data_IF_141242738860
#
_entry.id   IF_141242738860
#
_cell.length_a   1.000
_cell.length_b   1.000
_cell.length_c   1.000
_cell.angle_alpha   90.00
_cell.angle_beta   90.00
_cell.angle_gamma   90.00
#
_symmetry.space_group_name_H-M   'P 1'
#
loop_
_entity.id
_entity.type
_entity.pdbx_description
1 polymer ?
#
# COMPACT_ATOMS: atom_id res chain seq x y z
N UNK A 1 22.14 -0.38 8.82
CA UNK A 1 21.62 -1.07 10.64
C UNK A 1 20.65 -2.75 10.10
N UNK A 2 20.77 -4.00 10.38
CA UNK A 2 19.65 -4.67 9.74
C UNK A 2 18.50 -4.44 10.16
N UNK A 3 16.89 -4.63 9.37
CA UNK A 3 15.83 -4.32 9.97
C UNK A 3 15.50 -5.64 11.33
N UNK A 4 14.62 -5.45 11.93
CA UNK A 4 14.27 -6.27 13.14
C UNK A 4 14.19 -7.54 12.70
N UNK A 5 13.62 -7.59 11.36
CA UNK A 5 13.42 -9.47 10.94
C UNK A 5 14.76 -9.76 10.97
N UNK A 6 15.68 -9.16 10.35
CA UNK A 6 16.71 -9.96 10.30
C UNK A 6 17.92 -10.02 10.95
N UNK A 7 17.14 -9.67 12.81
CA UNK A 7 18.25 -9.37 13.64
C UNK A 7 18.00 -11.40 14.14
N UNK A 8 19.19 -11.50 14.58
CA UNK A 8 19.26 -13.33 15.10
C UNK A 8 18.07 -13.50 16.48
N UNK A 9 18.52 -12.63 17.11
CA UNK A 9 17.81 -12.51 18.57
C UNK A 9 16.17 -10.85 18.53
N UNK A 10 15.32 -11.23 19.18
CA UNK A 10 14.33 -10.49 19.07
C UNK A 10 13.53 -10.21 17.92
N UNK A 11 14.32 -10.60 16.89
CA UNK A 11 13.37 -10.62 15.27
C UNK A 11 11.60 -10.33 15.67
N UNK A 12 11.05 -10.85 16.57
CA UNK A 12 9.27 -11.15 16.84
C UNK A 12 9.39 -10.11 18.31
N UNK A 13 8.95 -9.17 18.65
CA UNK A 13 9.09 -8.91 20.13
C UNK A 13 7.94 -9.72 20.67
N UNK A 14 8.42 -10.29 22.25
CA UNK A 14 7.85 -10.83 23.15
C UNK A 14 7.86 -9.81 24.61
N UNK A 15 6.81 -10.19 25.40
CA UNK A 15 6.79 -9.05 26.37
C UNK A 15 7.77 -9.89 27.50
N UNK A 16 8.42 -11.21 27.42
CA UNK A 16 9.17 -11.54 28.39
C UNK A 16 10.48 -11.06 27.94
N UNK A 17 10.88 -10.32 26.76
CA UNK A 17 12.20 -9.91 26.55
C UNK A 17 12.19 -8.38 27.32
N UNK A 18 11.41 -7.67 27.78
CA UNK A 18 10.78 -6.46 27.92
C UNK A 18 11.63 -6.35 29.30
N UNK A 19 11.53 -7.20 30.25
CA UNK A 19 12.26 -7.21 31.44
C UNK A 19 13.51 -7.33 31.34
N UNK A 20 14.79 -8.12 30.75
CA UNK A 20 15.96 -7.90 30.71
C UNK A 20 16.41 -6.88 30.11
N UNK A 21 15.47 -6.48 28.66
CA UNK A 21 16.04 -5.24 28.38
C UNK A 21 15.93 -3.86 28.73
N UNK A 22 15.02 -4.01 29.88
CA UNK A 22 14.96 -2.75 31.02
C UNK A 22 15.18 -2.64 32.08
N UNK A 23 15.98 -3.72 32.59
CA UNK A 23 16.72 -4.49 33.73
C UNK A 23 17.91 -2.75 34.23
N UNK A 24 17.67 -2.38 34.92
CA UNK A 24 18.45 -0.95 35.69
C UNK A 24 19.85 -1.61 35.76
N UNK A 25 21.44 -0.77 35.07
CA UNK A 25 22.35 -1.86 35.49
C UNK A 25 22.98 -2.68 34.67
N UNK A 26 22.25 -2.94 33.26
CA UNK A 26 22.86 -4.03 32.70
C UNK A 26 22.86 -3.38 31.47
N UNK A 27 23.74 -4.21 30.61
CA UNK A 27 24.44 -3.63 29.41
C UNK A 27 23.07 -3.47 28.35
N UNK A 28 22.23 -4.47 28.16
CA UNK A 28 21.22 -3.94 27.42
C UNK A 28 20.62 -2.31 27.98
N UNK A 29 20.62 -2.43 29.28
CA UNK A 29 20.13 -1.01 30.02
C UNK A 29 20.50 0.24 29.33
N UNK A 30 22.30 0.07 29.84
CA UNK A 30 22.75 0.74 29.32
C UNK A 30 22.23 1.86 27.82
N UNK A 31 22.08 0.88 26.70
CA UNK A 31 21.95 1.11 25.76
C UNK A 31 21.04 1.91 25.12
N UNK A 32 19.72 1.17 25.96
CA UNK A 32 18.29 1.70 26.09
C UNK A 32 17.96 3.15 26.74
N UNK A 33 18.50 3.62 28.10
CA UNK A 33 18.71 4.14 28.43
C UNK A 33 18.81 6.10 27.98
N UNK A 34 20.15 5.86 26.85
CA UNK A 34 19.89 7.26 26.34
C UNK A 34 18.60 7.74 25.37
N UNK A 35 17.88 6.46 24.71
CA UNK A 35 16.22 6.56 24.25
C UNK A 35 15.36 7.13 24.99
N UNK A 36 15.32 6.71 26.54
CA UNK A 36 14.17 6.68 27.54
C UNK A 36 15.13 8.47 27.59
N UNK A 37 16.03 8.85 27.90
CA UNK A 37 16.77 10.59 28.24
C UNK A 37 16.36 11.42 27.07
N UNK A 38 15.99 10.88 26.05
CA UNK A 38 15.73 11.72 24.77
C UNK A 38 14.99 12.03 25.09
N UNK A 39 14.04 10.86 25.23
CA UNK A 39 12.20 11.17 25.36
C UNK A 39 11.65 11.82 25.93
N UNK A 40 12.44 11.62 27.09
CA UNK A 40 11.73 12.41 28.31
C UNK A 40 12.43 13.95 28.31
N UNK A 41 13.44 14.41 27.59
CA UNK A 41 13.41 15.48 27.19
C UNK A 41 12.75 16.11 25.68
N UNK A 42 12.54 15.18 24.93
CA UNK A 42 11.38 16.15 24.29
C UNK A 42 10.22 15.90 24.84
N UNK A 43 9.31 14.83 25.57
CA UNK A 43 8.50 15.42 26.44
C UNK A 43 8.00 16.56 27.22
N UNK A 44 8.92 17.37 27.68
CA UNK A 44 9.95 18.53 28.60
C UNK A 44 9.30 19.58 27.49
N UNK A 45 9.94 19.26 26.62
CA UNK A 45 10.44 20.52 25.60
C UNK A 45 9.03 20.76 24.69
N UNK A 46 8.03 19.71 24.10
CA UNK A 46 7.20 20.05 23.62
C UNK A 46 6.04 20.35 24.84
N UNK A 47 5.98 19.97 26.30
CA UNK A 47 5.22 20.54 27.18
C UNK A 47 5.18 22.27 26.77
N UNK A 48 6.57 22.41 27.38
CA UNK A 48 6.81 23.36 27.34
C UNK A 48 6.66 24.62 26.50
N UNK A 49 6.70 24.41 24.85
CA UNK A 49 6.32 24.70 23.83
C UNK A 49 5.15 25.30 23.92
N UNK A 50 3.92 24.55 24.24
CA UNK A 50 2.77 23.69 24.43
C UNK A 50 1.66 25.30 25.19
N UNK A 51 2.51 24.95 26.38
CA UNK A 51 2.15 25.72 27.52
C UNK A 51 2.28 27.08 27.60
N UNK A 52 3.80 27.44 26.88
CA UNK A 52 4.12 28.60 25.94
C UNK A 52 3.17 29.68 25.08
N UNK A 53 2.79 28.65 23.75
CA UNK A 53 1.83 29.00 23.33
C UNK A 53 0.46 29.05 23.50
N UNK A 54 0.10 28.72 24.41
CA UNK A 54 -1.13 28.40 25.04
C UNK A 54 -1.32 30.00 25.92
N UNK A 55 -0.62 30.13 26.90
CA UNK A 55 -0.39 31.53 27.35
C UNK A 55 -0.40 32.61 26.27
N UNK A 56 -0.45 32.03 25.06
CA UNK A 56 -0.44 34.06 24.47
C UNK A 56 -1.27 33.66 23.49
N UNK A 57 -2.69 32.50 23.46
CA UNK A 57 -3.46 32.34 22.59
C UNK A 57 -3.32 31.87 20.98
N UNK A 58 -2.39 31.27 21.26
CA UNK A 58 -1.77 30.58 19.99
C UNK A 58 -1.99 28.97 20.06
N UNK A 59 -3.06 28.62 19.03
CA UNK A 59 -3.28 27.09 18.92
C UNK A 59 -2.40 26.41 18.37
N UNK A 60 -1.74 24.99 18.58
CA UNK A 60 -1.31 24.33 17.98
C UNK A 60 -1.68 23.46 17.41
N UNK A 61 -1.38 23.25 15.89
CA UNK A 61 -2.18 21.89 15.39
C UNK A 61 -0.71 21.18 14.73
N UNK A 62 -1.05 19.56 15.56
CA UNK A 62 -0.03 18.67 15.47
C UNK A 62 -0.64 18.03 14.02
N UNK A 63 -0.01 16.76 13.46
CA UNK A 63 -0.03 16.25 12.22
C UNK A 63 0.01 15.10 12.69
N UNK A 64 -0.72 13.73 12.02
CA UNK A 64 -0.51 12.63 12.68
C UNK A 64 -0.53 11.98 11.19
N UNK A 65 0.32 11.11 10.75
CA UNK A 65 0.43 10.51 9.82
C UNK A 65 -0.25 9.06 9.32
N UNK A 66 -0.67 9.11 8.27
CA UNK A 66 -1.54 7.64 7.83
C UNK A 66 -0.42 6.44 7.76
N UNK A 67 0.95 6.25 7.54
CA UNK A 67 1.39 5.15 7.59
C UNK A 67 2.48 5.27 8.71
N UNK A 68 3.03 4.16 9.14
CA UNK A 68 4.22 3.77 10.12
C UNK A 68 5.34 3.45 9.16
N UNK A 69 6.92 3.50 9.40
CA UNK A 69 8.00 2.44 9.00
C UNK A 69 7.40 1.41 9.14
N UNK A 70 7.16 0.56 7.86
CA UNK A 70 7.32 -0.96 8.20
C UNK A 70 8.20 -1.57 8.71
N UNK A 71 9.73 -1.49 9.40
CA UNK A 71 10.67 -1.48 10.29
C UNK A 71 11.11 -0.96 11.31
N UNK A 72 10.18 -0.50 11.35
CA UNK A 72 9.74 0.91 13.07
C UNK A 72 9.57 -0.09 13.66
N UNK A 73 9.56 0.79 15.20
CA UNK A 73 9.02 0.28 16.72
C UNK A 73 7.69 -0.74 16.44
N UNK A 74 6.85 0.27 15.66
CA UNK A 74 5.20 -0.23 16.40
C UNK A 74 5.17 -1.42 15.33
N UNK A 75 5.41 -1.54 14.31
CA UNK A 75 5.68 -2.88 14.08
C UNK A 75 6.35 -3.78 14.03
N UNK A 76 7.36 -4.23 14.81
CA UNK A 76 7.96 -5.03 15.70
C UNK A 76 7.29 -4.83 16.55
N UNK A 77 6.73 -3.80 17.74
CA UNK A 77 6.27 -3.94 18.84
C UNK A 77 4.67 -4.81 19.14
N UNK A 78 3.82 -4.29 17.59
CA UNK A 78 2.51 -4.83 17.96
C UNK A 78 2.22 -5.34 16.49
N UNK A 79 3.19 -6.64 15.67
CA UNK A 79 2.50 -6.83 13.82
C UNK A 79 1.75 -7.26 13.82
N UNK A 80 0.76 -7.20 14.76
CA UNK A 80 -0.88 -7.90 14.66
C UNK A 80 -1.70 -6.94 13.93
N UNK A 81 -1.00 -5.78 14.14
CA UNK A 81 -2.40 -4.48 13.53
C UNK A 81 -1.96 -4.06 12.33
N UNK A 82 -0.71 -4.92 11.61
CA UNK A 82 -0.27 -4.66 10.03
C UNK A 82 -0.30 -5.79 9.71
N UNK A 83 -1.22 -5.46 8.17
CA UNK A 83 -0.22 -6.25 7.23
C UNK A 83 0.85 -5.86 6.05
N UNK A 84 1.78 -7.20 6.34
CA UNK A 84 2.98 -6.72 5.58
C UNK A 84 3.30 -7.53 4.62
N UNK A 85 2.39 -7.91 3.79
CA UNK A 85 1.91 -8.53 2.23
C UNK A 85 1.51 -7.16 1.72
N UNK A 86 1.58 -6.30 2.08
CA UNK A 86 0.98 -5.18 1.19
C UNK A 86 1.65 -3.82 2.14
N UNK A 87 1.67 -3.01 1.09
CA UNK A 87 2.05 -1.56 0.80
C UNK A 87 1.11 -0.31 0.81
N UNK A 88 0.99 0.53 1.80
CA UNK A 88 -0.03 1.95 1.57
C UNK A 88 0.53 2.38 0.03
N UNK A 89 -0.06 3.32 -0.47
CA UNK A 89 0.20 4.18 -1.48
C UNK A 89 -1.59 4.80 -2.13
N UNK A 90 -1.48 5.91 -3.40
CA UNK A 90 -1.93 6.26 -4.03
C UNK A 90 -2.66 5.35 -5.44
N UNK A 91 -3.62 5.33 -6.03
CA UNK A 91 -4.12 4.95 -7.31
C UNK A 91 -3.38 5.65 -8.51
N UNK A 92 -2.96 5.50 -9.41
CA UNK A 92 -2.73 6.12 -10.79
C UNK A 92 -3.46 7.45 -10.68
N UNK A 93 -3.18 8.45 -11.06
CA UNK A 93 -4.21 9.55 -11.16
C UNK A 93 -3.15 10.93 -12.00
N UNK A 94 -3.55 12.16 -12.37
CA UNK A 94 -3.23 13.41 -13.47
C UNK A 94 -1.82 13.90 -13.03
N UNK A 95 -0.95 13.05 -11.79
CA UNK A 95 0.09 13.81 -11.70
C UNK A 95 0.81 12.35 -11.18
N UNK A 96 0.63 11.43 -11.25
CA UNK A 96 1.56 10.12 -11.02
C UNK A 96 0.61 9.00 -11.30
N UNK A 97 0.89 9.23 -12.95
CA UNK A 97 0.67 8.29 -14.14
C UNK A 97 0.63 6.45 -13.34
N UNK A 98 1.79 6.42 -12.59
CA UNK A 98 2.07 4.82 -12.13
C UNK A 98 1.48 4.58 -10.71
N UNK A 99 0.66 5.83 -10.16
CA UNK A 99 0.28 5.95 -8.47
C UNK A 99 1.50 6.25 -8.28
N UNK A 100 1.12 6.44 -7.05
CA UNK A 100 2.12 6.15 -5.45
C UNK A 100 2.29 5.26 -4.72
N UNK A 101 3.35 4.71 -4.57
CA UNK A 101 4.07 3.21 -3.69
C UNK A 101 4.04 3.93 -2.01
N UNK A 102 3.67 4.09 -1.33
CA UNK A 102 4.19 4.79 0.18
C UNK A 102 5.36 3.67 0.90
N UNK A 103 5.45 2.86 0.34
CA UNK A 103 6.52 1.69 0.98
C UNK A 103 6.11 1.32 2.95
N UNK A 104 4.71 1.62 3.50
CA UNK A 104 4.59 1.12 4.54
C UNK A 104 3.55 0.67 4.58
N UNK A 105 3.32 -0.76 5.88
CA UNK A 105 2.28 -1.41 5.61
C UNK A 105 0.90 -1.15 5.96
N UNK A 106 -0.28 -1.80 5.36
CA UNK A 106 -1.42 -1.44 5.25
C UNK A 106 -2.11 -1.42 6.50
N UNK A 107 -3.14 -1.19 6.90
CA UNK A 107 -3.65 -1.72 8.96
C UNK A 107 -4.63 -2.82 8.13
N UNK A 108 -4.33 -3.87 9.55
CA UNK A 108 -5.14 -4.99 9.87
C UNK A 108 -6.59 -4.26 10.68
N UNK A 109 -7.53 -3.32 10.59
CA UNK A 109 -8.88 -2.91 11.03
C UNK A 109 -9.97 -3.82 11.21
N UNK A 110 -9.78 -4.78 10.47
CA UNK A 110 -10.70 -6.37 11.75
C UNK A 110 -9.73 -6.37 13.32
N UNK A 111 -8.63 -6.35 13.37
CA UNK A 111 -8.23 -6.60 14.60
C UNK A 111 -7.99 -5.37 15.27
N UNK A 112 -7.56 -3.74 14.65
CA UNK A 112 -8.06 -2.90 15.45
C UNK A 112 -9.29 -2.32 15.88
N UNK A 113 -10.12 -2.93 15.38
CA UNK A 113 -11.81 -2.39 15.52
C UNK A 113 -12.05 -3.69 16.86
N UNK A 114 -11.74 -4.47 16.42
CA UNK A 114 -11.87 -6.02 17.97
C UNK A 114 -11.91 -5.26 19.68
N UNK A 115 -10.43 -4.61 19.22
CA UNK A 115 -10.20 -3.87 20.82
C UNK A 115 -10.54 -2.45 20.87
N UNK A 116 -11.57 -2.10 20.05
CA UNK A 116 -12.00 -0.42 19.92
C UNK A 116 -10.39 0.27 19.57
N UNK A 117 -10.13 0.41 18.75
CA UNK A 117 -9.14 0.62 17.86
C UNK A 117 -7.72 1.59 18.81
N UNK A 118 -7.68 0.37 19.75
CA UNK A 118 -6.29 0.98 21.15
C UNK A 118 -5.30 1.76 20.58
N UNK A 119 -4.57 0.96 19.54
CA UNK A 119 -3.32 1.56 18.98
C UNK A 119 -3.30 3.05 18.37
N UNK A 120 -4.30 3.12 17.78
CA UNK A 120 -4.63 4.84 17.34
C UNK A 120 -4.85 6.06 18.22
N UNK A 121 -6.01 5.24 19.03
CA UNK A 121 -6.46 6.21 20.49
C UNK A 121 -5.13 6.00 21.09
N UNK A 122 -4.47 5.38 21.71
CA UNK A 122 -3.09 5.92 22.60
C UNK A 122 -2.32 6.82 21.85
N UNK A 123 -1.99 7.10 20.24
CA UNK A 123 -1.62 7.97 19.59
C UNK A 123 -2.22 9.38 19.29
N UNK A 124 -3.40 9.64 19.38
CA UNK A 124 -4.38 10.60 19.62
C UNK A 124 -4.01 11.26 21.11
N UNK A 125 -4.01 10.25 21.78
CA UNK A 125 -4.33 10.67 23.82
C UNK A 125 -2.63 11.21 23.38
N UNK A 126 -1.41 10.83 23.06
CA UNK A 126 -0.44 10.96 23.49
C UNK A 126 -0.26 12.17 23.03
N UNK A 127 -0.77 12.63 21.32
CA UNK A 127 -0.71 14.14 20.72
C UNK A 127 -1.51 14.71 21.38
N UNK A 128 -2.67 14.61 22.07
CA UNK A 128 -3.58 15.83 23.01
C UNK A 128 -2.51 16.39 23.90
N UNK A 129 -1.68 16.00 24.47
CA UNK A 129 -0.70 16.48 25.34
C UNK A 129 0.12 17.46 25.26
N UNK A 130 0.11 17.60 23.77
CA UNK A 130 1.11 19.31 22.93
C UNK A 130 0.65 19.84 22.07
N UNK A 131 -1.00 19.42 21.34
CA UNK A 131 -1.31 20.43 20.50
C UNK A 131 -2.93 20.27 21.10
N UNK A 132 -3.52 21.20 20.20
CA UNK A 132 -4.87 21.75 20.77
C UNK A 132 -5.67 21.19 19.34
N UNK A 133 -5.06 21.30 18.52
CA UNK A 133 -5.78 20.57 17.50
C UNK A 133 -4.67 19.21 16.14
N UNK A 134 -5.43 18.52 15.36
CA UNK A 134 -4.81 17.55 14.42
C UNK A 134 -5.62 17.57 13.46
N UNK A 135 -4.34 17.69 12.63
CA UNK A 135 -4.70 16.99 10.79
C UNK A 135 -4.43 15.27 10.89
N UNK A 136 -5.58 14.31 10.75
CA UNK A 136 -5.54 13.38 10.14
C UNK A 136 -4.86 13.52 8.74
N UNK A 137 -3.55 13.22 8.34
CA UNK A 137 -3.17 13.02 6.84
C UNK A 137 -3.92 11.55 6.33
N UNK A 138 -4.13 11.92 4.92
CA UNK A 138 -5.12 10.55 4.07
C UNK A 138 -6.02 10.25 4.67
N UNK A 139 -7.03 11.29 5.23
CA UNK A 139 -8.37 11.03 5.90
C UNK A 139 -9.41 9.46 5.37
N UNK A 140 -9.38 9.60 3.88
CA UNK A 140 -9.60 8.39 3.00
C UNK A 140 -9.03 7.12 3.39
N UNK A 141 -7.95 7.31 3.89
CA UNK A 141 -7.02 5.57 4.27
C UNK A 141 -8.17 5.26 5.41
N UNK A 142 -8.79 5.97 5.78
CA UNK A 142 -10.01 4.89 7.03
C UNK A 142 -11.33 4.46 6.47
N UNK A 143 -11.30 4.85 5.34
CA UNK A 143 -12.66 4.26 4.55
C UNK A 143 -11.84 3.28 3.64
N UNK A 144 -11.12 3.88 3.11
CA UNK A 144 -10.53 2.74 1.82
C UNK A 144 -8.91 3.30 1.67
N UNK A 145 -7.66 2.13 1.67
CA UNK A 145 -6.41 2.86 1.35
C UNK A 145 -6.02 2.05 -0.07
N UNK A 146 -5.41 2.39 -0.59
CA UNK A 146 -4.93 1.66 -1.63
C UNK A 146 -3.91 0.66 -1.64
N UNK A 147 -4.28 -0.29 -1.69
CA UNK A 147 -2.88 -1.50 -1.05
C UNK A 147 -2.50 -1.88 -2.33
N UNK A 148 -1.45 -1.96 -2.18
CA UNK A 148 -0.55 -2.94 -3.05
C UNK A 148 0.68 -4.20 -2.93
N UNK A 149 0.42 -5.14 -3.46
CA UNK A 149 1.12 -6.01 -3.15
C UNK A 149 2.91 -5.60 -2.45
N UNK A 150 3.79 -6.37 -2.27
CA UNK A 150 4.84 -5.81 -1.62
C UNK A 150 6.17 -6.23 -2.51
N UNK A 151 5.88 -7.21 -3.77
CA UNK A 151 6.20 -7.59 -4.76
C UNK A 151 6.41 -6.30 -6.18
N UNK A 152 5.44 -5.34 -5.52
CA UNK A 152 4.93 -4.18 -6.57
C UNK A 152 6.21 -3.23 -6.31
N UNK A 153 6.81 -2.35 -7.28
CA UNK A 153 7.26 -0.92 -7.17
C UNK A 153 6.20 0.18 -7.56
N UNK A 154 5.35 -0.17 -8.57
CA UNK A 154 4.22 0.81 -9.23
C UNK A 154 2.99 0.68 -8.48
N UNK A 155 1.93 1.18 -8.84
CA UNK A 155 1.10 1.50 -7.72
C UNK A 155 0.07 0.78 -8.77
N UNK A 156 0.27 0.19 -10.02
CA UNK A 156 -1.05 -0.22 -11.38
C UNK A 156 -1.96 -1.35 -10.92
N UNK A 157 -1.15 -2.19 -10.11
CA UNK A 157 -1.99 -3.50 -10.01
C UNK A 157 -2.47 -3.95 -8.44
N UNK A 158 -2.45 -2.31 -7.26
CA UNK A 158 -2.65 -2.49 -6.43
C UNK A 158 -4.59 -2.65 -6.64
N UNK A 159 -5.45 -2.39 -5.30
CA UNK A 159 -7.08 -2.25 -4.70
C UNK A 159 -6.92 -1.77 -3.79
N UNK A 160 -8.27 -1.28 -3.67
CA UNK A 160 -8.70 -0.58 -2.55
C UNK A 160 -9.13 -1.86 -1.41
N UNK A 161 -8.55 -1.26 -0.26
CA UNK A 161 -8.61 -2.29 0.56
C UNK A 161 -9.15 -0.97 1.90
N UNK A 162 -10.49 -1.94 2.87
CA UNK A 162 -11.45 -3.08 2.33
C UNK A 162 -11.88 -2.68 1.00
N UNK A 163 -12.29 -3.48 -0.21
CA UNK A 163 -13.54 -3.27 -1.38
C UNK A 163 -14.21 -4.58 -1.43
N UNK A 164 -15.07 -4.55 -2.22
CA UNK A 164 -15.78 -5.44 -2.32
C UNK A 164 -15.23 -6.11 -4.12
N UNK A 165 -14.72 -6.98 -3.63
CA UNK A 165 -14.37 -7.70 -4.98
C UNK A 165 -15.48 -8.43 -5.51
N UNK A 166 -15.26 -8.69 -6.95
CA UNK A 166 -16.05 -9.40 -7.77
C UNK A 166 -16.07 -10.87 -7.89
N UNK A 167 -16.68 -11.84 -7.94
CA UNK A 167 -16.73 -13.14 -8.43
C UNK A 167 -16.55 -13.17 -9.92
N UNK A 168 -16.32 -14.48 -10.00
CA UNK A 168 -16.39 -14.60 -12.09
C UNK A 168 -18.14 -14.60 -12.35
N UNK A 169 -19.28 -14.87 -11.61
CA UNK A 169 -20.08 -15.32 -12.25
C UNK A 169 -20.63 -13.44 -12.35
N UNK A 170 -20.45 -12.57 -11.13
CA UNK A 170 -20.87 -10.89 -11.02
C UNK A 170 -20.42 -10.65 -12.71
N UNK A 171 -18.79 -10.38 -12.84
CA UNK A 171 -18.21 -10.13 -14.14
C UNK A 171 -19.01 -10.84 -15.36
N UNK A 172 -19.30 -11.87 -15.38
CA UNK A 172 -19.81 -12.55 -16.58
C UNK A 172 -21.74 -12.29 -16.62
N UNK A 173 -21.93 -11.14 -15.47
CA UNK A 173 -23.44 -10.94 -15.55
C UNK A 173 -23.72 -10.09 -16.31
N UNK A 174 -22.19 -8.90 -16.10
CA UNK A 174 -21.84 -7.82 -17.55
C UNK A 174 -21.65 -8.17 -18.75
N UNK A 175 -21.42 -9.78 -19.27
CA UNK A 175 -21.70 -9.69 -20.45
C UNK A 175 -20.06 -10.34 -20.83
N UNK A 176 -19.57 -10.02 -20.02
CA UNK A 176 -17.85 -10.36 -20.30
C UNK A 176 -17.54 -12.12 -20.16
N UNK A 177 -17.04 -12.89 -21.03
CA UNK A 177 -16.55 -14.08 -21.13
C UNK A 177 -15.64 -14.20 -20.23
N UNK A 178 -15.78 -14.44 -18.86
CA UNK A 178 -14.39 -13.99 -17.71
C UNK A 178 -13.18 -15.27 -18.25
N UNK A 179 -11.75 -14.97 -18.39
CA UNK A 179 -11.12 -16.16 -18.98
C UNK A 179 -9.99 -15.70 -17.69
N UNK A 180 -10.11 -16.25 -16.75
CA UNK A 180 -8.90 -16.42 -15.56
C UNK A 180 -7.65 -15.73 -15.71
N UNK A 181 -7.20 -16.85 -16.21
CA UNK A 181 -5.77 -16.73 -16.66
C UNK A 181 -4.79 -15.68 -18.04
N UNK A 182 -5.78 -15.38 -18.62
CA UNK A 182 -5.98 -14.21 -19.49
C UNK A 182 -5.91 -13.18 -18.63
N UNK A 183 -6.62 -12.63 -18.05
CA UNK A 183 -7.28 -11.72 -17.66
C UNK A 183 -6.31 -11.11 -16.29
N UNK A 184 -6.23 -12.18 -15.36
CA UNK A 184 -5.25 -12.02 -13.93
C UNK A 184 -3.50 -11.94 -13.92
N UNK A 185 -3.49 -13.20 -15.37
CA UNK A 185 -1.92 -12.57 -15.46
C UNK A 185 -1.09 -12.06 -16.57
N UNK A 186 0.07 -11.30 -16.53
CA UNK A 186 0.55 -10.41 -17.57
C UNK A 186 0.21 -10.97 -19.32
N UNK A 187 -0.60 -10.18 -20.02
CA UNK A 187 -0.42 -10.76 -21.45
C UNK A 187 0.67 -10.30 -21.97
N UNK A 188 1.75 -11.22 -22.13
CA UNK A 188 2.95 -10.98 -23.28
C UNK A 188 2.85 -11.12 -24.95
N UNK A 189 2.17 -10.82 -25.92
CA UNK A 189 2.72 -11.52 -26.87
C UNK A 189 3.81 -10.88 -27.68
N UNK A 190 4.20 -11.75 -29.03
CA UNK A 190 5.42 -10.95 -29.81
C UNK A 190 4.98 -9.05 -30.39
N UNK A 191 3.67 -8.63 -30.26
CA UNK A 191 3.56 -7.48 -30.99
C UNK A 191 3.40 -6.96 -29.88
N UNK A 192 3.13 -7.07 -28.07
CA UNK A 192 3.12 -6.29 -27.26
C UNK A 192 5.16 -6.07 -27.10
N UNK A 193 5.59 -7.02 -27.25
CA UNK A 193 6.90 -6.79 -26.65
C UNK A 193 7.58 -5.81 -28.14
N UNK A 194 7.29 -6.16 -29.54
CA UNK A 194 7.94 -5.27 -29.94
C UNK A 194 7.37 -3.80 -30.18
N UNK A 195 5.97 -3.88 -29.86
CA UNK A 195 5.79 -2.69 -29.27
C UNK A 195 6.36 -1.52 -28.18
N UNK A 196 6.78 -2.33 -27.18
CA UNK A 196 7.43 -1.84 -25.83
C UNK A 196 8.37 -1.80 -26.02
N UNK A 197 9.55 -2.39 -26.37
CA UNK A 197 11.15 -2.34 -26.59
C UNK A 197 11.59 -2.14 -28.06
N UNK A 198 10.67 -2.11 -28.85
CA UNK A 198 11.47 -1.72 -29.97
C UNK A 198 12.83 -2.80 -30.92
N UNK A 199 13.83 -1.81 -30.67
CA UNK A 199 15.17 -2.33 -31.11
C UNK A 199 15.49 -3.21 -30.30
N UNK A 200 15.02 -3.33 -28.54
CA UNK A 200 15.45 -4.48 -27.61
C UNK A 200 14.49 -5.99 -28.15
N UNK A 201 13.44 -5.62 -28.72
CA UNK A 201 12.44 -7.02 -28.77
C UNK A 201 13.15 -8.14 -28.60
N UNK A 202 13.88 -8.70 -29.06
CA UNK A 202 14.67 -10.08 -29.72
C UNK A 202 15.82 -10.26 -28.22
N UNK A 203 16.33 -8.92 -27.57
CA UNK A 203 16.94 -9.35 -26.76
C UNK A 203 16.55 -9.79 -24.98
N UNK A 204 15.55 -8.63 -25.23
CA UNK A 204 14.15 -8.85 -24.27
C UNK A 204 13.40 -10.57 -23.91
N UNK A 205 13.22 -10.99 -24.94
CA UNK A 205 12.54 -11.92 -25.33
C UNK A 205 13.08 -13.20 -25.26
N UNK A 206 15.15 -13.30 -25.46
CA UNK A 206 15.78 -13.94 -25.09
C UNK A 206 16.27 -13.91 -23.58
N UNK A 207 16.23 -13.24 -23.00
CA UNK A 207 17.09 -12.77 -21.81
C UNK A 207 15.95 -13.13 -20.80
N UNK A 208 14.76 -12.52 -21.14
CA UNK A 208 13.64 -11.65 -19.84
C UNK A 208 12.52 -12.84 -20.13
N UNK A 209 11.94 -13.54 -21.25
CA UNK A 209 11.24 -14.17 -21.37
C UNK A 209 11.40 -15.63 -21.36
N UNK A 210 10.07 -16.89 -21.35
CA UNK A 210 9.67 -17.96 -21.81
C UNK A 210 8.98 -17.97 -22.79
N UNK A 211 8.95 -18.78 -23.56
CA UNK A 211 7.91 -18.95 -24.89
C UNK A 211 6.92 -19.61 -24.36
N UNK A 212 5.66 -19.52 -23.97
CA UNK A 212 4.72 -20.82 -23.78
C UNK A 212 3.58 -20.90 -25.09
N UNK A 213 3.04 -20.52 -25.34
CA UNK A 213 2.23 -21.08 -26.88
C UNK A 213 2.41 -20.12 -27.93
N UNK A 214 2.13 -20.33 -28.94
CA UNK A 214 1.62 -19.92 -29.99
C UNK A 214 2.90 -18.68 -30.20
N UNK A 215 2.15 -17.10 -30.01
CA UNK A 215 2.92 -15.91 -30.23
C UNK A 215 2.93 -15.36 -28.50
N UNK A 216 2.35 -16.34 -27.90
CA UNK A 216 2.98 -15.77 -25.95
C UNK A 216 3.98 -16.40 -25.22
N UNK A 217 4.17 -15.28 -24.49
CA UNK A 217 5.23 -15.48 -23.43
C UNK A 217 5.03 -14.79 -22.15
N UNK A 218 5.75 -15.55 -21.52
CA UNK A 218 6.00 -15.38 -20.02
C UNK A 218 6.96 -15.08 -19.57
N UNK A 219 7.35 -14.34 -18.17
CA UNK A 219 8.47 -13.73 -17.29
C UNK A 219 9.07 -14.71 -16.70
N UNK A 220 10.22 -14.65 -17.14
CA UNK A 220 10.89 -15.76 -16.63
C UNK A 220 10.99 -15.52 -14.90
N UNK A 221 11.00 -16.64 -13.86
CA UNK A 221 10.81 -16.64 -12.77
C UNK A 221 11.91 -15.39 -11.99
N UNK A 222 12.60 -15.26 -12.24
CA UNK A 222 13.66 -14.08 -11.86
C UNK A 222 13.69 -12.56 -11.80
N UNK A 223 12.57 -12.45 -12.77
CA UNK A 223 11.92 -11.41 -13.42
C UNK A 223 10.53 -11.01 -13.66
N UNK A 224 9.62 -12.56 -12.59
CA UNK A 224 8.15 -12.56 -12.64
C UNK A 224 7.35 -11.01 -11.62
N UNK A 225 8.22 -10.51 -11.20
CA UNK A 225 7.97 -9.44 -10.23
C UNK A 225 8.66 -7.96 -10.08
N UNK A 226 7.67 -7.09 -10.23
CA UNK A 226 8.80 -5.59 -10.28
C UNK A 226 9.88 -5.63 -9.34
N UNK A 227 9.89 -6.20 -8.28
CA UNK A 227 11.07 -6.26 -7.24
C UNK A 227 12.11 -6.86 -7.67
N UNK A 228 12.18 -7.96 -8.55
CA UNK A 228 13.14 -8.82 -9.21
C UNK A 228 13.62 -8.40 -10.32
N UNK A 229 12.68 -7.20 -10.73
CA UNK A 229 12.85 -6.60 -12.21
C UNK A 229 14.00 -5.65 -11.72
N UNK A 230 13.75 -4.69 -10.59
CA UNK A 230 14.23 -3.55 -9.57
C UNK A 230 15.85 -4.04 -9.34
N UNK A 231 15.88 -5.19 -8.73
CA UNK A 231 17.12 -5.76 -8.38
C UNK A 231 17.81 -6.26 -9.80
N UNK A 232 17.51 -6.69 -10.48
CA UNK A 232 18.52 -7.12 -11.17
C UNK A 232 19.16 -5.98 -12.09
N UNK A 233 18.25 -5.02 -12.13
CA UNK A 233 18.55 -3.11 -12.89
C UNK A 233 19.30 -2.37 -11.96
N UNK A 234 19.52 -2.94 -10.27
CA UNK A 234 20.12 -2.10 -9.51
C UNK A 234 21.55 -1.74 -10.18
N UNK A 235 21.37 -0.36 -10.08
CA UNK A 235 23.19 0.22 -11.02
C UNK A 235 22.79 0.36 -11.75
N UNK A 236 22.37 0.16 -13.04
CA UNK A 236 22.16 -0.07 -14.22
C UNK A 236 21.38 2.24 -14.44
N UNK A 237 22.34 2.82 -15.33
CA UNK A 237 21.83 3.79 -15.59
C UNK A 237 21.75 4.44 -16.79
N UNK A 238 22.40 3.34 -18.18
CA UNK A 238 21.87 3.84 -19.09
C UNK A 238 20.69 4.09 -19.75
N UNK A 239 20.31 5.25 -20.55
CA UNK A 239 18.96 5.02 -21.21
C UNK A 239 17.85 4.05 -21.34
N UNK A 240 19.02 3.12 -22.49
CA UNK A 240 18.91 1.83 -22.76
C UNK A 240 18.07 0.39 -21.63
N UNK A 241 19.24 0.19 -20.75
CA UNK A 241 18.48 -0.24 -19.23
C UNK A 241 17.68 0.20 -18.53
N UNK A 242 17.04 1.59 -18.88
CA UNK A 242 16.37 2.16 -18.00
C UNK A 242 14.82 2.02 -18.77
N UNK A 243 15.07 2.04 -20.22
CA UNK A 243 13.42 1.69 -20.93
C UNK A 243 13.92 -0.04 -21.09
N UNK A 244 14.31 -0.62 -21.18
CA UNK A 244 14.56 -1.99 -20.94
C UNK A 244 14.05 -2.26 -19.48
N UNK A 245 14.05 -1.59 -18.41
CA UNK A 245 13.55 -2.14 -17.11
C UNK A 245 12.26 -1.68 -16.86
N UNK A 246 11.85 -0.49 -17.26
CA UNK A 246 10.55 -0.01 -17.02
C UNK A 246 9.22 -0.72 -18.49
N UNK A 247 9.88 -0.76 -19.60
CA UNK A 247 9.04 -1.83 -20.24
C UNK A 247 8.97 -3.15 -19.48
N UNK A 248 9.85 -3.90 -18.62
CA UNK A 248 9.13 -5.17 -18.15
C UNK A 248 8.35 -4.55 -16.85
N UNK A 249 8.72 -3.38 -16.52
CA UNK A 249 7.46 -3.30 -15.02
C UNK A 249 6.33 -2.95 -16.20
N UNK A 250 6.22 -2.09 -17.48
CA UNK A 250 4.88 -2.60 -17.78
C UNK A 250 3.98 -4.05 -18.38
N UNK A 251 5.14 -4.41 -18.62
CA UNK A 251 4.95 -5.85 -19.08
C UNK A 251 3.91 -6.63 -17.60
N UNK A 252 4.17 -6.30 -16.55
CA UNK A 252 4.38 -7.29 -15.30
C UNK A 252 2.49 -6.18 -14.90
N UNK A 253 2.40 -5.75 -15.26
CA UNK A 253 0.80 -4.65 -15.09
C UNK A 253 0.16 -4.55 -15.88
N UNK A 254 0.16 -5.65 -16.92
CA UNK A 254 -0.50 -5.64 -17.66
C UNK A 254 -1.28 -7.09 -18.18
N UNK A 255 -2.13 -6.43 -17.03
CA UNK A 255 -3.48 -7.42 -16.63
C UNK A 255 -5.35 -6.81 -16.82
N UNK A 256 -5.86 -7.45 -17.37
CA UNK A 256 -7.31 -6.89 -17.22
C UNK A 256 -7.83 -6.30 -15.73
N UNK A 257 -7.56 -7.74 -14.84
CA UNK A 257 -8.49 -7.54 -13.42
C UNK A 257 -7.05 -8.26 -12.43
N UNK A 258 -6.88 -7.85 -11.23
CA UNK A 258 -6.06 -8.20 -9.91
C UNK A 258 -7.06 -9.13 -9.44
N UNK A 259 -6.35 -9.99 -8.83
CA UNK A 259 -7.28 -10.94 -7.60
C UNK A 259 -7.38 -10.25 -6.28
N UNK A 260 -7.91 -10.95 -5.84
CA UNK A 260 -8.36 -9.98 -4.08
C UNK A 260 -7.38 -10.49 -3.55
N UNK A 261 -6.73 -9.62 -2.47
CA UNK A 261 -5.54 -10.11 -1.92
C UNK A 261 -6.14 -11.20 -0.49
N UNK A 262 -7.29 -11.26 -0.27
CA UNK A 262 -7.35 -11.89 0.89
C UNK A 262 -8.68 -12.93 0.48
N UNK A 263 -9.21 -12.93 -0.51
CA UNK A 263 -10.15 -14.02 -1.10
C UNK A 263 -10.04 -14.32 -2.66
N UNK A 264 -8.89 -15.63 -3.05
CA UNK A 264 -8.47 -16.03 -4.08
C UNK A 264 -9.86 -16.03 -5.54
N UNK A 265 -10.83 -16.34 -5.00
CA UNK A 265 -11.91 -16.63 -5.86
C UNK A 265 -13.23 -15.07 -6.11
N UNK A 266 -12.07 -14.18 -5.97
CA UNK A 266 -12.43 -12.50 -6.16
C UNK A 266 -11.59 -11.95 -7.02
N UNK A 267 -11.83 -10.72 -7.65
CA UNK A 267 -11.17 -9.96 -8.95
C UNK A 267 -11.95 -8.29 -8.79
N UNK A 268 -10.59 -7.87 -8.75
CA UNK A 268 -11.04 -6.50 -8.39
C UNK A 268 -10.71 -5.59 -10.65
N UNK A 269 -11.26 -4.84 -11.16
CA UNK A 269 -10.69 -4.44 -12.44
C UNK A 269 -9.81 -3.90 -11.85
N UNK A 270 -8.71 -3.42 -12.81
CA UNK A 270 -7.37 -3.30 -12.60
C UNK A 270 -7.53 -1.61 -13.18
N UNK A 271 -7.25 -0.66 -11.95
CA UNK A 271 -7.00 0.63 -12.11
C UNK A 271 -6.71 1.21 -13.63
N UNK A 272 -7.01 1.62 -14.04
CA UNK A 272 -7.04 2.50 -15.65
C UNK A 272 -6.75 1.72 -16.63
N UNK A 273 -7.17 0.38 -16.61
CA UNK A 273 -7.02 -0.60 -17.69
C UNK A 273 -7.50 -0.66 -18.89
N UNK A 274 -7.78 0.82 -18.92
CA UNK A 274 -8.22 1.65 -20.44
C UNK A 274 -6.78 1.51 -21.19
N UNK A 275 -5.73 2.48 -20.32
CA UNK A 275 -4.20 2.45 -20.89
C UNK A 275 -3.52 1.53 -21.07
N UNK A 276 -3.92 0.09 -20.98
CA UNK A 276 -2.87 -0.91 -20.68
C UNK A 276 -3.25 -1.65 -22.29
N UNK A 277 -1.91 -2.82 -22.81
CA UNK A 277 -2.28 -3.41 -23.85
C UNK A 277 -3.31 -4.50 -24.17
N UNK A 278 -3.41 -5.11 -23.34
CA UNK A 278 -4.11 -6.16 -22.58
C UNK A 278 -5.73 -5.69 -22.98
N UNK A 279 -6.01 -4.19 -22.41
CA UNK A 279 -7.68 -3.96 -22.78
C UNK A 279 -7.84 -3.72 -24.32
N UNK A 280 -6.57 -2.47 -24.75
CA UNK A 280 -6.21 -2.49 -25.99
C UNK A 280 -7.09 -3.95 -27.23
N UNK A 281 -5.96 -4.95 -27.04
CA UNK A 281 -6.23 -6.08 -27.28
C UNK A 281 -7.74 -6.86 -27.40
N UNK A 282 -8.41 -6.30 -26.64
CA UNK A 282 -9.85 -6.77 -26.42
C UNK A 282 -10.69 -6.25 -27.61
N UNK A 283 -11.82 -7.28 -28.46
CA UNK A 283 -12.57 -6.92 -29.42
C UNK A 283 -13.57 -5.45 -28.53
N UNK A 284 -14.17 -4.68 -29.23
CA UNK A 284 -14.80 -3.61 -28.69
C UNK A 284 -16.07 -3.79 -28.50
N UNK A 285 -16.51 -4.84 -28.64
CA UNK A 285 -18.19 -5.19 -27.80
C UNK A 285 -17.29 -5.69 -26.48
N UNK A 286 -16.52 -6.02 -26.20
CA UNK A 286 -15.63 -6.39 -24.77
C UNK A 286 -14.97 -5.60 -23.88
N UNK A 287 -14.34 -4.35 -24.72
CA UNK A 287 -14.46 -3.30 -24.20
C UNK A 287 -15.88 -2.77 -23.44
N UNK A 288 -16.50 -2.45 -24.04
CA UNK A 288 -17.95 -2.05 -23.67
C UNK A 288 -18.43 -2.47 -22.67
N UNK A 289 -18.09 -4.01 -22.61
CA UNK A 289 -18.84 -4.52 -21.66
C UNK A 289 -17.55 -4.38 -19.86
N UNK A 290 -16.79 -4.39 -20.35
CA UNK A 290 -15.44 -4.64 -19.27
C UNK A 290 -15.56 -2.59 -18.83
N UNK A 291 -16.14 -1.67 -19.72
CA UNK A 291 -16.18 -0.41 -19.04
C UNK A 291 -17.14 -0.11 -18.57
N UNK A 292 -18.89 -0.52 -18.63
CA UNK A 292 -19.49 -0.89 -17.45
C UNK A 292 -19.22 -1.68 -16.59
N UNK A 293 -18.81 -2.73 -16.20
CA UNK A 293 -18.35 -3.22 -15.02
C UNK A 293 -17.37 -2.41 -14.11
N UNK A 294 -16.21 -1.98 -14.90
CA UNK A 294 -15.39 -0.84 -13.99
C UNK A 294 -15.64 0.54 -13.60
N UNK A 295 -16.59 1.06 -15.01
CA UNK A 295 -17.66 2.64 -14.21
C UNK A 295 -18.61 1.85 -12.39
N UNK A 296 -19.49 0.56 -13.00
CA UNK A 296 -19.99 -0.29 -11.66
C UNK A 296 -19.01 -0.07 -10.86
N UNK A 297 -18.25 -0.86 -10.50
CA UNK A 297 -16.99 -1.29 -9.75
C UNK A 297 -16.38 0.06 -8.99
N UNK A 298 -16.16 1.08 -9.70
CA UNK A 298 -14.99 2.23 -9.05
C UNK A 298 -16.18 3.20 -8.73
N UNK A 299 -17.17 3.95 -9.18
CA UNK A 299 -18.03 4.65 -9.01
C UNK A 299 -19.47 4.20 -8.11
N UNK A 300 -20.22 2.98 -7.68
CA UNK A 300 -21.05 2.95 -7.53
C UNK A 300 -20.84 1.65 -6.07
N UNK A 301 -20.28 0.67 -6.34
CA UNK A 301 -20.40 -0.35 -5.97
C UNK A 301 -20.15 -0.48 -4.91
N UNK A 302 -19.06 0.40 -4.38
CA UNK A 302 -18.29 0.26 -2.67
C UNK A 302 -19.02 1.29 -1.86
N UNK A 303 -19.36 2.20 -2.44
CA UNK A 303 -19.69 3.88 -1.71
C UNK A 303 -20.11 3.15 -0.57
N UNK A 304 -21.52 3.32 -0.44
CA UNK A 304 -22.03 2.39 0.63
C UNK A 304 -21.05 1.45 1.58
N UNK A 305 -21.01 0.49 1.39
CA UNK A 305 -19.37 -0.39 2.07
C UNK A 305 -18.46 0.31 2.67
N UNK A 306 -17.76 1.76 1.98
CA UNK A 306 -16.68 2.15 2.15
C UNK A 306 -17.57 3.10 3.35
N UNK A 307 -17.91 3.54 3.63
CA UNK A 307 -18.89 4.41 4.29
C UNK A 307 -18.62 4.14 5.48
N UNK A 308 -20.04 2.46 5.50
CA UNK A 308 -19.77 1.65 6.67
C UNK A 308 -18.43 1.29 6.97
N UNK A 309 -17.51 0.81 6.37
CA UNK A 309 -16.31 0.55 6.79
C UNK A 309 -16.00 1.43 7.82
N UNK A 310 -15.79 2.79 7.52
CA UNK A 310 -15.26 4.35 8.09
C UNK A 310 -16.05 4.26 9.18
N UNK A 311 -17.40 4.55 8.99
CA UNK A 311 -18.45 4.43 10.64
C UNK A 311 -18.16 3.67 11.53
N UNK A 312 -17.25 2.37 11.24
CA UNK A 312 -17.12 1.49 12.64
C UNK A 312 -15.30 2.36 13.41
N UNK A 313 -15.22 2.94 12.90
CA UNK A 313 -13.84 3.38 13.01
C UNK A 313 -13.95 4.87 13.45
N UNK A 314 -13.96 5.79 12.48
CA UNK A 314 -14.08 7.16 12.60
C UNK A 314 -14.74 7.69 14.02
N UNK A 315 -15.63 7.67 14.85
CA UNK A 315 -16.17 8.07 15.34
C UNK A 315 -15.85 8.05 16.95
N UNK A 316 -15.03 6.57 16.79
CA UNK A 316 -14.32 6.34 17.89
C UNK A 316 -13.17 7.15 18.21
N UNK A 317 -12.62 7.30 17.05
CA UNK A 317 -11.42 7.74 17.01
C UNK A 317 -11.17 9.32 17.55
N UNK A 318 -12.04 9.92 16.46
CA UNK A 318 -12.53 11.14 16.96
C UNK A 318 -13.14 11.72 18.27
N UNK A 319 -13.51 11.07 19.14
CA UNK A 319 -13.77 10.84 20.81
C UNK A 319 -13.29 10.90 21.20
N UNK A 320 -11.99 10.21 20.74
CA UNK A 320 -10.47 9.83 21.52
C UNK A 320 -10.01 10.84 22.69
N UNK A 321 -9.86 12.13 21.85
CA UNK A 321 -9.39 13.38 22.62
C UNK A 321 -10.55 14.58 22.62
N UNK A 322 -10.36 15.74 23.20
CA UNK A 322 -10.74 16.90 22.77
C UNK A 322 -10.05 17.96 21.81
N UNK A 323 -9.49 17.37 21.01
CA UNK A 323 -8.36 18.28 20.19
C UNK A 323 -9.04 18.28 18.92
N UNK A 324 -9.66 19.57 18.37
CA UNK A 324 -10.11 20.09 17.14
C UNK A 324 -9.32 19.29 15.48
N UNK A 325 -10.24 18.24 15.12
CA UNK A 325 -10.20 17.49 13.80
C UNK A 325 -9.95 18.17 13.15
N UNK A 326 -8.96 17.92 11.92
CA UNK A 326 -8.75 18.15 10.80
C UNK A 326 -8.51 16.91 10.08
N UNK A 327 -9.26 17.21 8.65
CA UNK A 327 -9.14 15.96 8.03
C UNK A 327 -8.44 16.04 6.51
N UNK A 328 -7.71 15.82 6.27
CA UNK A 328 -7.04 16.27 4.62
C UNK A 328 -7.41 15.14 3.87
N UNK A 329 -8.17 16.00 2.72
CA UNK A 329 -8.36 14.91 2.07
C UNK A 329 -8.15 15.49 0.19
N UNK A 330 -6.77 14.80 -0.37
CA UNK A 330 -6.20 15.70 -1.33
C UNK A 330 -7.00 14.52 -2.68
N UNK A 331 -7.94 13.19 -1.79
CA UNK A 331 -8.56 12.30 -2.63
C UNK A 331 -9.17 12.76 -3.86
N UNK A 332 -9.78 11.72 -4.90
CA UNK A 332 -10.48 11.74 -6.55
C UNK A 332 -12.26 12.07 -5.63
#
# INVERSE_FOLDING_TARGET
TAVFSQWPDHNLWNETDRKPLSTYGTMAWQEVEFFYYVQFILDRQMRAAHEYAVARGVVLKGDIPIGVNRNGCDVWHEPHYFDLNSQAGAPPDGFSVNGQNWGFPTYNWQRMIEDGCLWWKRRFQNMSQYFDAYRIDHVLGFFRIWSIPVDCVHALTGQFAPSLGMTRDEIESYGLHFQEDLFTRPFISRWIVNRVFGKHADHVIDKFLIHSHDDIYELKTEYDTERKIEAAFAGKTSDDDIWVRDGLYSLCSNVLFVRDNNDSNKFHPRITAQLNLMYEALYDSDKAKFNALYNDYYYRRNNNFWYSEAMKKLPTLVQATRMLVCAEDLGM
#
